data_IF_791462932435
#
_entry.id   IF_791462932435
#
_cell.length_a   1.000
_cell.length_b   1.000
_cell.length_c   1.000
_cell.angle_alpha   90.00
_cell.angle_beta   90.00
_cell.angle_gamma   90.00
#
_symmetry.space_group_name_H-M   'P 1'
#
loop_
_entity.id
_entity.type
_entity.pdbx_description
1 polymer ?
#
# COMPACT_ATOMS: atom_id res chain seq x y z
N UNK A 1 -1.53 2.81 3.27
CA UNK A 1 -0.63 4.61 2.96
C UNK A 1 0.22 4.12 1.52
N UNK A 2 0.56 3.22 1.28
CA UNK A 2 1.25 3.05 0.19
C UNK A 2 0.45 3.74 -1.06
N UNK A 3 -1.06 2.91 -1.34
CA UNK A 3 -2.20 3.55 -2.21
C UNK A 3 -2.05 4.95 -2.99
N UNK A 4 -2.00 5.75 -1.59
CA UNK A 4 -2.38 7.05 -1.37
C UNK A 4 -0.99 7.72 -1.85
N UNK A 5 -0.19 7.65 -1.50
CA UNK A 5 1.63 7.76 -1.45
C UNK A 5 1.91 7.96 -3.35
N UNK A 6 1.78 6.67 -3.26
CA UNK A 6 1.57 6.84 -4.75
C UNK A 6 1.00 7.33 -5.85
N UNK A 7 -0.52 7.27 -5.64
CA UNK A 7 -1.58 8.27 -6.40
C UNK A 7 -1.17 9.73 -6.06
N UNK A 8 -0.32 10.11 -4.96
CA UNK A 8 -0.51 11.60 -4.68
C UNK A 8 1.01 11.97 -5.61
N UNK A 9 2.12 11.41 -5.65
CA UNK A 9 3.57 11.65 -5.77
C UNK A 9 3.87 11.08 -7.04
N UNK A 10 3.51 9.96 -7.52
CA UNK A 10 3.60 9.77 -8.51
C UNK A 10 2.08 9.50 -9.46
N UNK A 11 1.24 10.41 -9.42
CA UNK A 11 0.18 10.57 -10.30
C UNK A 11 -0.08 10.64 -11.79
N UNK A 12 1.50 11.41 -12.44
CA UNK A 12 1.47 11.23 -13.55
C UNK A 12 2.20 9.49 -14.54
N UNK A 13 2.09 8.86 -13.52
CA UNK A 13 3.34 7.61 -14.14
C UNK A 13 2.37 6.83 -13.74
N UNK A 14 1.74 6.69 -12.45
CA UNK A 14 0.91 5.31 -11.87
C UNK A 14 -0.21 5.84 -11.74
N UNK A 15 -0.93 4.38 -11.49
CA UNK A 15 -2.39 4.53 -10.71
C UNK A 15 -2.38 3.49 -9.73
N UNK A 16 -2.35 3.80 -8.40
CA UNK A 16 -2.37 2.42 -7.81
C UNK A 16 -3.88 2.03 -6.82
N UNK A 17 -3.87 0.95 -6.87
CA UNK A 17 -4.95 0.44 -5.90
C UNK A 17 -4.07 -0.67 -4.67
N UNK A 18 -4.91 -0.41 -3.60
CA UNK A 18 -4.13 -1.37 -2.73
C UNK A 18 -5.60 -2.45 -2.14
N UNK A 19 -5.06 -3.83 -1.78
CA UNK A 19 -5.73 -4.63 -1.27
C UNK A 19 -5.28 -5.28 0.16
N UNK A 20 -6.24 -6.31 0.92
CA UNK A 20 -5.73 -7.09 1.77
C UNK A 20 -6.70 -8.54 1.76
N UNK A 21 -5.82 -9.91 2.47
CA UNK A 21 -6.08 -10.75 2.15
C UNK A 21 -7.37 -11.00 3.04
N UNK A 22 -7.07 -9.96 4.39
CA UNK A 22 -8.18 -9.93 4.96
C UNK A 22 -8.83 -8.88 5.72
N UNK A 23 -9.56 -7.96 4.81
CA UNK A 23 -10.07 -6.63 4.76
C UNK A 23 -10.45 -6.33 5.72
N UNK A 24 -10.67 -4.91 6.51
CA UNK A 24 -11.10 -4.50 7.60
C UNK A 24 -11.56 -3.42 7.41
N UNK A 25 -10.85 -2.19 7.71
CA UNK A 25 -10.47 -0.71 7.83
C UNK A 25 -9.10 -0.06 7.71
N UNK A 26 -9.46 1.12 6.98
CA UNK A 26 -8.56 1.87 7.01
C UNK A 26 -8.25 2.48 8.49
N UNK A 27 -7.15 2.55 9.03
CA UNK A 27 -6.76 2.79 10.24
C UNK A 27 -6.50 4.38 10.35
N UNK A 28 -7.39 5.01 11.66
CA UNK A 28 -7.62 6.07 11.53
C UNK A 28 -5.77 7.27 11.46
N UNK A 29 -4.94 6.38 12.46
CA UNK A 29 -3.38 7.11 11.98
C UNK A 29 -3.24 6.44 11.24
N UNK A 30 -3.26 5.66 9.98
CA UNK A 30 -3.08 6.04 8.62
C UNK A 30 -3.75 6.95 8.11
N UNK A 31 -4.72 7.71 8.08
CA UNK A 31 -5.34 8.73 7.34
C UNK A 31 -4.54 9.72 8.38
N UNK A 32 -4.64 10.12 9.83
CA UNK A 32 -3.78 11.09 9.96
C UNK A 32 -2.21 11.10 9.81
N UNK A 33 -1.62 10.13 9.28
CA UNK A 33 -0.32 10.32 8.91
C UNK A 33 -0.01 11.12 7.49
N UNK A 34 -1.01 10.62 6.83
CA UNK A 34 -1.20 10.69 5.22
C UNK A 34 -1.58 12.60 5.10
N UNK A 35 -2.17 12.48 6.11
CA UNK A 35 -2.77 13.83 6.07
C UNK A 35 -1.96 15.41 6.55
N UNK A 36 -0.85 14.96 7.54
CA UNK A 36 0.27 15.56 7.70
C UNK A 36 0.88 16.43 6.44
N UNK A 37 0.48 14.82 5.18
CA UNK A 37 1.65 15.81 4.01
C UNK A 37 0.65 16.34 2.97
N UNK A 38 -0.42 16.73 3.52
CA UNK A 38 -1.36 16.87 2.51
C UNK A 38 -1.98 16.34 1.84
N UNK A 39 -2.47 14.47 2.07
CA UNK A 39 -2.55 13.66 0.96
C UNK A 39 -4.07 13.96 1.24
N UNK A 40 -5.00 13.68 -0.01
CA UNK A 40 -6.21 13.82 -0.28
C UNK A 40 -6.52 12.16 0.37
N UNK A 41 -7.40 11.80 1.36
CA UNK A 41 -7.81 11.10 2.20
C UNK A 41 -9.31 10.11 1.40
N UNK A 42 -9.66 10.72 1.08
CA UNK A 42 -10.73 10.70 0.42
C UNK A 42 -11.12 9.31 -0.51
N UNK A 43 -12.30 8.46 -0.21
CA UNK A 43 -12.28 7.32 -1.05
C UNK A 43 -11.35 6.23 -0.39
N UNK A 44 -10.12 6.36 0.46
CA UNK A 44 -9.30 5.53 0.97
C UNK A 44 -10.56 4.36 1.33
N UNK A 45 -10.30 3.13 1.18
CA UNK A 45 -10.92 2.10 1.98
C UNK A 45 -10.51 0.29 1.86
N UNK A 46 -10.48 -0.30 2.71
CA UNK A 46 -10.27 -1.34 3.10
C UNK A 46 -10.61 -2.14 1.75
N UNK A 47 -9.69 -3.09 0.95
CA UNK A 47 -10.53 -3.89 -0.18
C UNK A 47 -9.60 -4.99 0.30
N UNK A 48 -10.73 -6.02 -0.56
CA UNK A 48 -10.01 -7.62 -0.73
C UNK A 48 -9.86 -8.01 -1.90
N UNK A 49 -7.94 -8.41 -1.94
CA UNK A 49 -7.75 -8.85 -2.98
C UNK A 49 -8.53 -8.94 -4.04
N UNK A 50 -9.63 -10.07 -3.90
CA UNK A 50 -10.58 -10.94 -5.06
C UNK A 50 -11.31 -9.57 -5.62
N UNK A 51 -11.42 -8.45 -5.77
CA UNK A 51 -12.20 -7.07 -6.13
C UNK A 51 -10.85 -7.28 -7.51
N UNK A 52 -9.76 -7.58 -7.18
CA UNK A 52 -8.56 -7.69 -8.82
C UNK A 52 -8.49 -8.81 -9.22
N UNK A 53 -9.10 -9.91 -8.96
CA UNK A 53 -8.66 -11.13 -9.53
C UNK A 53 -8.55 -11.36 -10.55
N UNK A 54 -9.74 -10.98 -11.63
CA UNK A 54 -10.06 -11.27 -12.41
C UNK A 54 -9.54 -9.80 -13.78
N UNK A 55 -8.91 -8.76 -12.87
CA UNK A 55 -8.71 -7.21 -13.64
C UNK A 55 -7.45 -7.84 -14.85
N UNK A 56 -8.15 -7.14 -16.00
CA UNK A 56 -6.94 -6.99 -16.64
C UNK A 56 -6.43 -5.66 -17.19
N UNK A 57 -6.56 -5.03 -15.88
CA UNK A 57 -5.78 -3.40 -16.08
C UNK A 57 -4.92 -3.08 -15.41
N UNK A 58 -3.92 -4.56 -14.67
CA UNK A 58 -3.04 -4.43 -13.63
C UNK A 58 -1.66 -4.53 -14.29
N UNK A 59 -0.87 -3.77 -14.55
CA UNK A 59 0.51 -4.22 -14.93
C UNK A 59 1.52 -4.07 -13.96
N UNK A 60 1.11 -4.25 -12.72
CA UNK A 60 2.22 -4.87 -11.58
C UNK A 60 1.57 -5.02 -10.23
N UNK A 61 1.96 -6.05 -9.58
CA UNK A 61 1.57 -6.67 -8.37
C UNK A 61 2.81 -6.07 -7.30
N UNK A 62 2.04 -5.66 -6.76
CA UNK A 62 3.26 -5.71 -5.48
C UNK A 62 2.84 -6.48 -3.89
N UNK A 63 3.60 -7.05 -3.26
CA UNK A 63 3.49 -7.37 -2.11
C UNK A 63 4.11 -6.89 -1.07
N UNK A 64 3.55 -6.21 0.16
CA UNK A 64 4.07 -5.72 0.81
C UNK A 64 4.44 -6.26 2.47
N UNK A 65 3.81 -7.20 2.25
CA UNK A 65 3.95 -7.86 3.74
C UNK A 65 4.19 -9.40 3.25
N UNK A 66 4.45 -10.36 4.51
CA UNK A 66 5.07 -11.93 4.22
C UNK A 66 3.46 -12.84 4.21
N UNK A 67 2.52 -11.91 4.74
CA UNK A 67 0.95 -12.72 4.42
C UNK A 67 0.52 -12.86 3.40
N UNK A 68 0.96 -11.29 3.08
CA UNK A 68 0.27 -11.46 0.97
C UNK A 68 0.93 -12.21 0.14
N UNK A 69 2.35 -11.95 0.13
CA UNK A 69 3.34 -12.83 -0.37
C UNK A 69 2.47 -14.11 -0.42
N UNK A 70 2.51 -14.94 0.96
CA UNK A 70 1.97 -16.70 0.95
C UNK A 70 0.56 -16.66 0.43
N UNK A 71 -0.11 -15.63 0.15
CA UNK A 71 -2.03 -15.68 0.52
C UNK A 71 -2.05 -15.07 -1.17
N UNK A 72 -1.27 -14.39 -1.47
CA UNK A 72 -1.59 -13.84 -2.92
C UNK A 72 -1.92 -14.61 -3.78
N UNK A 73 -3.61 -15.02 -4.65
CA UNK A 73 -3.89 -15.79 -5.68
C UNK A 73 -3.13 -15.99 -6.81
N UNK A 74 -3.56 -16.38 -7.46
CA UNK A 74 -2.79 -16.39 -8.85
C UNK A 74 -3.83 -15.63 -9.80
N UNK A 75 -3.11 -14.43 -10.41
CA UNK A 75 -4.78 -13.99 -11.36
C UNK A 75 -4.91 -14.73 -12.56
N UNK A 76 -5.87 -14.01 -12.96
CA UNK A 76 -6.43 -14.91 -14.25
C UNK A 76 -5.22 -14.04 -15.42
N UNK A 77 -4.93 -13.08 -15.56
CA UNK A 77 -3.74 -12.75 -16.41
C UNK A 77 -2.55 -13.16 -15.66
N UNK A 78 -1.69 -13.23 -16.72
CA UNK A 78 -0.44 -13.32 -16.21
C UNK A 78 0.38 -11.60 -15.69
N UNK A 79 0.33 -11.43 -14.05
CA UNK A 79 0.98 -9.92 -13.90
C UNK A 79 2.44 -10.08 -13.28
N UNK A 80 3.35 -9.52 -14.04
CA UNK A 80 4.42 -9.16 -12.98
C UNK A 80 4.15 -9.20 -11.25
N UNK A 81 5.37 -9.62 -10.42
CA UNK A 81 5.13 -9.69 -9.12
C UNK A 81 6.26 -9.00 -8.83
N UNK A 82 6.19 -8.17 -7.81
CA UNK A 82 7.40 -8.16 -7.06
C UNK A 82 7.02 -7.87 -5.15
N UNK A 83 7.54 -8.75 -4.53
CA UNK A 83 7.88 -8.35 -2.77
C UNK A 83 8.58 -7.31 -2.45
N UNK A 84 8.09 -6.62 -1.75
CA UNK A 84 8.66 -5.23 -1.22
C UNK A 84 8.44 -5.57 0.55
N UNK A 85 9.00 -6.07 1.33
CA UNK A 85 8.47 -6.33 2.79
C UNK A 85 8.52 -5.03 3.11
N UNK A 86 7.94 -4.60 3.79
CA UNK A 86 7.51 -3.53 4.96
C UNK A 86 6.45 -3.62 6.05
N UNK A 87 7.29 -3.30 6.92
CA UNK A 87 6.50 -2.93 8.49
C UNK A 87 4.99 -2.95 8.54
N UNK A 88 4.24 -3.76 9.28
CA UNK A 88 3.01 -3.38 8.93
C UNK A 88 2.38 -2.48 10.05
N UNK A 89 1.81 -1.40 10.03
CA UNK A 89 2.04 -0.20 10.48
C UNK A 89 0.84 -0.52 12.05
N UNK A 90 -0.39 -1.60 11.68
CA UNK A 90 -1.25 -1.91 12.36
C UNK A 90 -0.59 -2.81 13.47
N UNK A 91 0.84 -3.04 14.33
CA UNK A 91 1.41 -3.42 15.52
C UNK A 91 1.37 -2.31 16.15
N UNK A 92 1.78 -0.95 15.55
CA UNK A 92 1.83 0.16 16.65
C UNK A 92 0.17 0.81 17.02
N UNK A 93 -0.65 -0.08 16.47
CA UNK A 93 -2.06 0.36 16.90
C UNK A 93 -3.03 0.23 18.15
N UNK A 94 -1.78 -0.88 18.65
CA UNK A 94 -2.22 -1.14 20.30
C UNK A 94 -1.64 -0.44 21.58
N UNK A 95 -0.55 0.71 20.72
CA UNK A 95 0.12 1.72 22.05
C UNK A 95 -0.57 2.63 22.18
N UNK A 96 -0.05 3.37 22.65
CA UNK A 96 -0.44 4.55 23.21
C UNK A 96 -0.10 5.77 22.09
N UNK A 97 -1.34 6.62 21.95
CA UNK A 97 -1.53 7.36 20.74
C UNK A 97 0.21 8.00 20.34
N UNK A 98 0.64 8.73 21.13
CA UNK A 98 2.04 9.47 20.73
C UNK A 98 2.61 8.52 20.50
N UNK A 99 3.17 7.34 21.29
CA UNK A 99 3.82 6.04 20.62
C UNK A 99 3.36 5.41 19.28
N UNK A 100 2.05 5.58 19.31
CA UNK A 100 1.42 5.09 17.84
C UNK A 100 1.55 5.85 16.25
N UNK A 101 1.71 6.70 16.43
CA UNK A 101 1.20 7.67 15.65
C UNK A 101 2.96 7.65 14.82
N UNK A 102 4.13 8.00 15.71
CA UNK A 102 5.45 7.77 15.72
C UNK A 102 5.91 6.62 14.40
N UNK A 103 5.14 5.33 14.77
CA UNK A 103 5.39 3.95 14.30
C UNK A 103 4.61 4.32 12.99
N UNK A 104 3.34 4.55 12.82
CA UNK A 104 2.82 5.04 11.37
C UNK A 104 3.27 6.17 10.69
N UNK A 105 3.99 7.20 11.03
CA UNK A 105 5.25 7.66 10.72
C UNK A 105 6.08 7.07 9.94
N UNK A 106 6.80 6.35 11.04
CA UNK A 106 7.77 5.18 10.32
C UNK A 106 7.57 4.80 9.15
N UNK A 107 6.59 3.99 9.27
CA UNK A 107 6.33 3.21 8.12
C UNK A 107 5.71 4.08 6.32
N UNK A 108 4.89 5.01 6.83
CA UNK A 108 5.53 5.96 5.97
C UNK A 108 6.33 6.58 5.03
N UNK A 109 7.35 7.22 5.95
CA UNK A 109 8.44 7.21 5.69
C UNK A 109 8.92 6.22 5.05
N UNK A 110 9.00 4.69 5.17
CA UNK A 110 9.33 3.95 4.49
C UNK A 110 9.06 3.82 3.38
N UNK A 111 7.84 3.63 3.11
CA UNK A 111 7.05 3.72 1.75
C UNK A 111 7.72 4.53 0.84
N UNK A 112 7.86 5.76 1.12
CA UNK A 112 8.55 6.96 0.21
C UNK A 112 9.80 6.50 0.03
N UNK A 113 10.62 6.44 0.98
CA UNK A 113 11.97 6.29 1.01
C UNK A 113 12.96 4.22 -0.38
N UNK A 114 11.66 3.62 -0.03
CA UNK A 114 12.05 2.35 -0.53
C UNK A 114 10.85 2.00 -1.98
N UNK A 115 9.73 2.48 -1.70
CA UNK A 115 8.70 1.90 -2.69
C UNK A 115 8.52 3.31 -4.10
N UNK A 116 8.92 4.27 -3.32
CA UNK A 116 8.10 5.02 -4.88
C UNK A 116 9.23 4.96 -5.87
N UNK A 117 11.01 5.12 -4.94
CA UNK A 117 12.01 5.00 -5.89
C UNK A 117 12.26 3.44 -6.86
N UNK A 118 11.49 2.41 -5.97
CA UNK A 118 11.08 1.32 -7.34
C UNK A 118 10.68 1.69 -7.86
N UNK A 119 8.98 2.54 -8.27
CA UNK A 119 8.55 2.52 -9.50
C UNK A 119 8.85 3.63 -9.84
N UNK A 120 9.62 4.68 -9.53
CA UNK A 120 10.52 5.60 -10.36
C UNK A 120 11.54 4.78 -11.55
N UNK A 121 11.98 4.03 -10.98
CA UNK A 121 13.13 3.36 -12.03
C UNK A 121 12.64 1.41 -12.49
N UNK A 122 11.59 1.62 -12.30
CA UNK A 122 10.19 0.41 -13.06
C UNK A 122 10.45 0.63 -14.29
N UNK A 123 10.75 0.17 -15.02
CA UNK A 123 10.57 -0.13 -16.95
C UNK A 123 9.83 -1.10 -17.28
N UNK A 124 8.86 -0.75 -17.44
CA UNK A 124 7.87 -2.15 -18.28
C UNK A 124 8.67 -3.00 -18.88
N UNK A 125 8.19 -4.64 -19.17
CA UNK A 125 8.92 -5.31 -20.31
C UNK A 125 7.49 -5.37 -21.38
#
# INVERSE_FOLDING_TARGET
MAEALINHYLKDEWQAFSAGTHPSYVHPYAIMALEELGIDVHGLRSKSISEFWDSEDLDLVITVCDSAKRNCPVFLKPIPRIHLSLEDPLRYGVLDFDEAILGFRKVRTEIVNKLLPLLQNYESR
#
